data_IF_908227229854
#
_entry.id   IF_908227229854
#
_cell.length_a   1.000
_cell.length_b   1.000
_cell.length_c   1.000
_cell.angle_alpha   90.00
_cell.angle_beta   90.00
_cell.angle_gamma   90.00
#
_symmetry.space_group_name_H-M   'P 1'
#
loop_
_entity.id
_entity.type
_entity.pdbx_description
1 polymer ?
#
# COMPACT_ATOMS: atom_id res chain seq x y z
N UNK A 1 3.51 75.44 -0.23
CA UNK A 1 2.57 74.68 0.28
C UNK A 1 1.54 74.27 -0.20
N UNK A 2 0.59 73.39 -0.46
CA UNK A 2 0.39 72.44 1.33
C UNK A 2 0.59 71.23 0.84
N UNK A 3 1.36 70.27 1.64
CA UNK A 3 1.32 69.42 3.15
C UNK A 3 -0.20 68.65 2.75
N UNK A 4 -0.13 67.36 3.08
CA UNK A 4 -0.83 66.58 3.90
C UNK A 4 -1.05 65.06 2.98
N UNK A 5 -0.69 64.19 3.11
CA UNK A 5 -0.75 62.77 4.44
C UNK A 5 -2.01 62.17 4.17
N UNK A 6 -2.13 60.70 4.87
CA UNK A 6 -3.23 59.79 4.77
C UNK A 6 -3.41 58.81 3.71
N UNK A 7 -2.96 57.58 3.88
CA UNK A 7 -3.23 56.68 4.82
C UNK A 7 -3.36 55.14 4.41
N UNK A 8 -2.75 54.18 5.43
CA UNK A 8 -3.22 52.77 5.53
C UNK A 8 -3.42 51.92 4.01
N UNK A 9 -3.62 50.39 4.82
CA UNK A 9 -3.69 49.30 5.48
C UNK A 9 -3.71 48.28 4.36
N UNK A 10 -3.08 47.03 5.37
CA UNK A 10 -3.28 46.18 4.84
C UNK A 10 -3.63 44.79 3.26
N UNK A 11 -2.16 44.02 3.97
CA UNK A 11 -1.83 42.74 3.12
C UNK A 11 -3.54 41.66 3.05
N UNK A 12 -3.72 40.37 2.29
CA UNK A 12 -2.93 39.70 1.42
C UNK A 12 -3.70 39.48 0.17
N UNK A 13 -2.82 38.99 -1.17
CA UNK A 13 -3.31 38.41 -1.95
C UNK A 13 -4.37 36.92 -1.82
N UNK A 14 -5.16 36.42 -2.22
CA UNK A 14 -5.77 35.30 -2.17
C UNK A 14 -4.97 33.97 -2.89
N UNK A 15 -4.23 33.29 -2.04
CA UNK A 15 -3.64 32.08 -2.63
C UNK A 15 -4.25 30.73 -3.28
N UNK A 16 -4.98 31.04 -4.15
CA UNK A 16 -6.00 29.93 -5.09
C UNK A 16 -4.85 29.04 -4.58
N UNK A 17 -5.27 27.91 -3.94
CA UNK A 17 -4.82 26.55 -3.86
C UNK A 17 -5.28 25.65 -4.89
N UNK A 18 -3.83 25.86 -5.74
CA UNK A 18 -3.95 24.71 -7.05
C UNK A 18 -3.73 23.40 -6.26
N UNK A 19 -5.11 22.27 -6.26
CA UNK A 19 -4.95 21.51 -6.06
C UNK A 19 -4.46 20.57 -8.00
N UNK A 20 -2.88 20.43 -7.39
CA UNK A 20 -2.59 19.65 -8.82
C UNK A 20 -3.02 18.36 -8.91
N UNK A 21 -4.14 18.18 -10.18
CA UNK A 21 -4.12 16.84 -10.87
C UNK A 21 -2.81 16.14 -10.42
N UNK A 22 -2.70 15.46 -10.01
CA UNK A 22 -1.79 14.34 -9.47
C UNK A 22 -1.20 13.75 -10.70
N UNK A 23 -1.00 13.75 -11.13
CA UNK A 23 0.04 13.14 -12.76
C UNK A 23 1.13 12.33 -12.01
N UNK A 24 1.07 11.74 -11.45
CA UNK A 24 1.98 10.31 -10.73
C UNK A 24 1.92 9.55 -11.87
N UNK A 25 3.21 8.79 -12.18
CA UNK A 25 3.35 7.68 -13.09
C UNK A 25 2.16 6.87 -12.59
N UNK A 26 1.89 5.66 -13.58
CA UNK A 26 0.61 4.81 -13.74
C UNK A 26 0.68 3.78 -12.94
N UNK A 27 0.85 3.90 -11.38
CA UNK A 27 1.26 2.85 -10.75
C UNK A 27 -0.16 1.75 -10.67
N UNK A 28 0.19 0.64 -10.10
CA UNK A 28 -0.80 -0.30 -10.14
C UNK A 28 -2.04 0.57 -9.20
N UNK A 29 -3.38 0.64 -10.04
CA UNK A 29 -4.38 1.65 -8.94
C UNK A 29 -4.81 0.50 -7.79
N UNK A 30 -4.45 -0.99 -7.86
CA UNK A 30 -4.67 -1.86 -6.99
C UNK A 30 -3.73 -2.24 -5.93
N UNK A 31 -4.03 -2.58 -5.04
CA UNK A 31 -3.06 -3.23 -3.85
C UNK A 31 -2.67 -4.82 -4.21
N UNK A 32 -1.17 -5.00 -4.11
CA UNK A 32 -0.37 -5.81 -4.72
C UNK A 32 -0.71 -6.92 -3.50
N UNK A 33 -1.56 -6.70 -2.67
CA UNK A 33 -1.65 -8.04 -1.32
C UNK A 33 -3.63 -8.35 -1.27
N UNK A 34 -3.95 -7.39 -2.15
CA UNK A 34 -5.65 -8.06 -1.96
C UNK A 34 -6.33 -7.83 -2.95
N UNK A 35 -5.68 -7.03 -4.39
CA UNK A 35 -6.61 -7.05 -5.29
C UNK A 35 -7.61 -5.72 -5.76
N UNK A 36 -7.20 -4.58 -4.51
CA UNK A 36 -8.23 -3.65 -3.98
C UNK A 36 -8.00 -2.18 -4.45
N UNK A 37 -8.76 -1.13 -4.90
CA UNK A 37 -8.27 -0.39 -5.21
C UNK A 37 -8.53 0.70 -4.25
N UNK A 38 -8.07 1.89 -3.67
CA UNK A 38 -8.03 2.27 -2.62
C UNK A 38 -6.99 3.69 -2.30
N UNK A 39 -7.08 4.08 -1.05
CA UNK A 39 -5.63 4.53 -0.23
C UNK A 39 -4.57 4.27 0.12
N UNK A 40 -3.70 3.80 -1.43
CA UNK A 40 -2.50 2.88 -1.48
C UNK A 40 -1.15 4.08 -1.57
N UNK A 41 -0.53 3.07 -0.92
CA UNK A 41 0.88 4.21 -0.70
C UNK A 41 1.56 3.02 -1.86
N UNK A 42 2.88 3.94 -2.69
CA UNK A 42 3.13 3.29 -4.10
C UNK A 42 4.72 3.38 -3.49
N UNK A 43 5.80 2.14 -3.97
CA UNK A 43 7.31 2.07 -3.63
C UNK A 43 7.58 3.36 -4.68
N UNK A 44 8.93 3.65 -3.82
CA UNK A 44 9.55 4.66 -4.31
C UNK A 44 11.01 4.39 -5.31
N UNK A 45 10.76 3.12 -5.07
CA UNK A 45 12.06 2.51 -5.90
C UNK A 45 11.60 2.25 -7.72
N UNK A 46 12.45 2.41 -8.31
CA UNK A 46 12.11 3.03 -9.89
C UNK A 46 11.49 1.76 -10.50
N UNK A 47 12.14 0.55 -10.17
CA UNK A 47 11.71 -0.12 -10.88
C UNK A 47 10.66 -1.27 -9.89
N UNK A 48 9.96 -0.49 -9.56
CA UNK A 48 8.34 -0.86 -8.54
C UNK A 48 7.34 0.02 -9.17
N UNK A 49 6.46 -0.87 -10.01
CA UNK A 49 5.39 -0.63 -10.19
C UNK A 49 3.95 -0.49 -9.24
N UNK A 50 4.50 -1.36 -8.20
CA UNK A 50 3.50 -2.06 -6.89
C UNK A 50 2.91 -1.26 -6.21
N UNK A 51 1.47 -1.22 -5.50
CA UNK A 51 0.84 -0.23 -4.86
C UNK A 51 0.76 -0.92 -3.56
N UNK A 52 0.05 -0.66 -2.24
CA UNK A 52 -0.31 -1.33 -1.44
C UNK A 52 -0.97 -0.43 -0.41
N UNK A 53 -2.05 -1.44 0.21
CA UNK A 53 -2.35 -0.35 1.50
C UNK A 53 -1.30 -0.33 2.80
N UNK A 54 -1.00 0.59 3.22
CA UNK A 54 -0.74 0.64 4.50
C UNK A 54 -1.34 -0.50 5.77
N UNK A 55 -2.17 -0.69 5.74
CA UNK A 55 -2.80 -1.98 6.76
C UNK A 55 -2.53 -3.21 6.37
N UNK A 56 -2.49 -3.49 4.42
CA UNK A 56 -1.74 -4.50 4.39
C UNK A 56 -0.52 -4.97 4.44
N UNK A 57 0.27 -4.23 5.05
CA UNK A 57 1.56 -3.91 5.34
C UNK A 57 2.01 -4.00 6.96
N UNK A 58 0.84 -3.84 7.29
CA UNK A 58 1.01 -3.81 9.08
C UNK A 58 1.67 -1.95 9.18
N UNK A 59 1.69 -1.48 8.74
CA UNK A 59 2.21 0.10 8.53
C UNK A 59 1.42 1.19 9.46
N UNK A 60 1.56 1.33 10.30
CA UNK A 60 0.35 2.45 10.94
C UNK A 60 0.59 4.00 10.68
N UNK A 61 2.17 4.02 9.67
CA UNK A 61 1.82 5.47 9.30
C UNK A 61 2.51 5.03 8.14
N UNK A 62 2.29 6.50 7.20
CA UNK A 62 3.26 6.62 5.93
C UNK A 62 4.62 6.97 6.29
N UNK A 63 5.29 6.11 6.01
CA UNK A 63 7.28 6.81 6.08
C UNK A 63 7.32 8.09 5.65
N UNK A 64 8.39 8.77 6.35
CA UNK A 64 8.57 10.15 5.75
C UNK A 64 9.87 10.06 4.67
N UNK A 65 9.29 10.42 3.74
CA UNK A 65 10.84 10.40 2.75
C UNK A 65 10.31 9.12 1.35
N UNK A 66 11.58 8.38 1.66
CA UNK A 66 11.74 7.40 0.56
C UNK A 66 11.41 5.65 1.38
N UNK A 67 10.46 5.17 0.40
CA UNK A 67 10.05 3.87 1.24
C UNK A 67 9.75 3.14 0.20
N UNK A 68 10.68 2.05 0.45
CA UNK A 68 10.70 0.43 -0.33
C UNK A 68 10.06 -0.18 0.29
N UNK A 69 9.24 -1.31 -0.73
CA UNK A 69 7.98 -2.30 -0.43
C UNK A 69 8.98 -3.33 0.15
N UNK A 70 8.55 -4.55 1.03
CA UNK A 70 8.89 -5.84 1.17
C UNK A 70 9.13 -6.09 0.45
N UNK A 71 8.65 -6.51 -0.94
CA UNK A 71 8.79 -6.96 -2.00
C UNK A 71 10.03 -7.53 -2.84
N UNK A 72 10.88 -6.51 -1.82
CA UNK A 72 12.73 -6.12 -2.69
C UNK A 72 13.31 -7.16 -1.46
N UNK A 73 12.64 -7.60 -0.18
CA UNK A 73 13.23 -8.43 0.54
C UNK A 73 12.97 -9.61 0.79
N UNK A 74 13.64 -10.62 0.65
CA UNK A 74 13.31 -12.13 0.91
C UNK A 74 12.70 -11.82 2.44
N UNK A 75 12.12 -13.35 2.10
CA UNK A 75 10.47 -13.23 3.24
C UNK A 75 11.55 -14.25 4.41
N UNK A 76 12.82 -15.13 3.87
CA UNK A 76 13.38 -15.56 5.02
C UNK A 76 14.44 -15.00 5.53
N UNK A 77 15.59 -14.77 4.56
CA UNK A 77 16.84 -13.96 5.35
C UNK A 77 16.68 -12.24 5.05
N UNK A 78 15.82 -11.63 4.82
CA UNK A 78 15.74 -10.74 4.48
C UNK A 78 16.80 -9.96 3.85
N UNK A 79 17.22 -10.81 2.89
CA UNK A 79 18.38 -10.32 1.72
C UNK A 79 17.90 -9.79 0.27
N UNK A 80 18.53 -8.95 -0.41
CA UNK A 80 17.85 -8.48 -1.52
C UNK A 80 17.15 -9.45 -2.53
N UNK A 81 16.17 -9.80 -2.81
CA UNK A 81 15.24 -10.66 -3.23
C UNK A 81 15.57 -10.46 -5.03
N UNK A 82 16.14 -11.52 -5.53
CA UNK A 82 15.90 -11.76 -6.93
C UNK A 82 15.26 -12.52 -7.67
N UNK A 83 13.80 -12.92 -6.92
CA UNK A 83 12.76 -13.89 -7.57
C UNK A 83 11.92 -13.46 -7.07
N UNK A 84 10.82 -12.93 -7.56
CA UNK A 84 9.07 -12.28 -7.09
C UNK A 84 8.22 -13.20 -7.47
N UNK A 85 7.15 -13.45 -6.60
CA UNK A 85 6.25 -13.72 -6.49
C UNK A 85 4.86 -13.01 -7.46
N UNK A 86 4.51 -13.65 -8.64
CA UNK A 86 3.10 -12.16 -9.27
C UNK A 86 1.98 -12.17 -8.53
N UNK A 87 1.80 -13.30 -7.08
CA UNK A 87 0.49 -13.58 -6.51
C UNK A 87 0.22 -12.55 -5.31
N UNK A 88 1.44 -12.30 -4.54
CA UNK A 88 1.99 -11.78 -3.43
C UNK A 88 2.87 -10.78 -3.22
N UNK A 89 3.17 -10.17 -2.37
CA UNK A 89 4.50 -9.60 -1.57
C UNK A 89 5.92 -10.42 -1.54
N UNK A 90 5.37 -11.64 -1.44
CA UNK A 90 6.56 -12.89 -0.99
C UNK A 90 7.34 -12.91 -2.25
N UNK A 91 9.11 -12.85 -1.73
CA UNK A 91 9.81 -12.48 -2.70
C UNK A 91 11.06 -13.45 -2.24
N UNK A 92 12.09 -13.59 -2.80
CA UNK A 92 13.20 -14.45 -2.47
C UNK A 92 14.68 -14.09 -3.01
N UNK A 93 15.62 -14.30 -2.59
CA UNK A 93 16.86 -14.03 -2.77
C UNK A 93 16.83 -15.72 -3.74
N UNK A 94 18.57 -15.06 -4.23
CA UNK A 94 19.17 -16.28 -4.72
C UNK A 94 19.16 -17.75 -4.43
N UNK A 95 19.62 -17.82 -3.08
CA UNK A 95 19.90 -18.77 -2.57
C UNK A 95 18.38 -19.60 -1.68
N UNK A 96 17.49 -18.78 -1.67
CA UNK A 96 16.00 -19.65 -1.55
C UNK A 96 15.32 -19.52 -2.55
N UNK A 97 15.05 -18.82 -3.82
CA UNK A 97 14.38 -18.97 -4.56
C UNK A 97 14.22 -20.27 -5.33
N UNK A 98 15.14 -21.09 -4.96
CA UNK A 98 14.97 -22.51 -5.05
C UNK A 98 14.47 -23.76 -4.86
N UNK A 99 13.35 -23.88 -5.68
CA UNK A 99 11.84 -24.72 -4.93
C UNK A 99 11.01 -23.71 -4.23
N UNK A 100 11.27 -22.42 -3.87
CA UNK A 100 9.89 -21.81 -3.45
C UNK A 100 9.16 -20.82 -4.06
N UNK A 101 10.13 -20.77 -5.63
CA UNK A 101 8.94 -20.26 -6.62
C UNK A 101 8.93 -21.34 -7.88
N UNK A 102 7.70 -21.76 -7.98
CA UNK A 102 6.83 -22.87 -8.71
C UNK A 102 5.94 -22.21 -10.27
N UNK A 103 6.53 -22.77 -11.04
CA UNK A 103 5.73 -21.57 -12.56
C UNK A 103 4.18 -22.31 -12.74
N UNK A 104 3.35 -21.17 -12.29
CA UNK A 104 1.95 -21.79 -12.56
C UNK A 104 1.65 -22.23 -13.54
N UNK A 105 0.45 -23.43 -13.72
CA UNK A 105 0.50 -24.16 -15.06
C UNK A 105 -0.79 -23.63 -15.98
N UNK A 106 -0.85 -22.59 -15.41
CA UNK A 106 -2.12 -21.43 -16.47
C UNK A 106 -1.12 -20.55 -16.96
N UNK A 107 -0.59 -20.31 -16.58
CA UNK A 107 0.73 -18.92 -17.33
C UNK A 107 1.87 -19.11 -17.44
N UNK A 108 2.52 -19.73 -16.69
CA UNK A 108 3.57 -19.83 -16.12
C UNK A 108 4.27 -19.14 -15.23
N UNK A 109 3.48 -18.25 -14.85
CA UNK A 109 4.19 -16.96 -13.72
C UNK A 109 4.75 -17.48 -11.91
N UNK A 110 5.70 -16.93 -11.73
CA UNK A 110 6.21 -18.11 -10.74
C UNK A 110 5.31 -17.68 -9.22
N UNK A 111 4.82 -18.74 -8.55
CA UNK A 111 3.90 -18.81 -7.46
C UNK A 111 4.40 -19.31 -6.02
N UNK A 112 4.87 -18.78 -4.92
CA UNK A 112 5.23 -19.06 -4.38
C UNK A 112 4.12 -20.31 -3.67
N UNK A 113 4.67 -21.08 -2.59
CA UNK A 113 4.01 -22.43 -1.97
C UNK A 113 2.94 -21.65 -1.19
N UNK A 114 1.99 -20.49 -0.83
CA UNK A 114 1.17 -19.89 -0.36
C UNK A 114 0.34 -19.66 -1.33
N UNK A 115 0.33 -19.99 -2.72
CA UNK A 115 -0.67 -19.68 -3.81
C UNK A 115 -1.13 -21.73 -4.97
N UNK A 116 -1.41 -22.56 -4.82
CA UNK A 116 -1.97 -23.20 -5.72
C UNK A 116 -1.47 -23.41 -7.28
N UNK A 117 -0.63 -24.39 -7.05
CA UNK A 117 0.11 -23.86 -9.09
C UNK A 117 -0.69 -24.40 -10.20
N UNK A 118 -2.20 -24.85 -9.48
CA UNK A 118 -3.01 -25.09 -10.68
C UNK A 118 -4.41 -23.91 -9.98
N UNK A 119 -4.59 -23.20 -9.82
CA UNK A 119 -5.30 -22.19 -9.04
C UNK A 119 -4.85 -20.83 -8.58
N UNK A 120 -3.73 -20.46 -8.90
CA UNK A 120 -3.03 -19.42 -7.96
C UNK A 120 -4.16 -18.12 -7.43
N UNK A 121 -5.52 -18.09 -8.33
CA UNK A 121 -6.73 -17.07 -7.85
C UNK A 121 -7.49 -17.33 -6.46
N UNK A 122 -7.49 -19.14 -6.20
CA UNK A 122 -8.74 -19.39 -5.26
C UNK A 122 -7.83 -19.00 -4.09
N UNK A 123 -6.83 -18.91 -3.60
CA UNK A 123 -6.05 -18.47 -2.39
C UNK A 123 -5.99 -16.98 -1.79
N UNK A 124 -7.13 -16.24 -2.67
CA UNK A 124 -7.65 -15.38 -2.05
C UNK A 124 -8.66 -15.46 -0.59
N UNK A 125 -9.30 -16.44 -0.78
CA UNK A 125 -10.50 -16.73 0.27
C UNK A 125 -10.08 -16.70 2.10
N UNK A 126 -9.40 -16.10 2.48
CA UNK A 126 -8.38 -16.31 3.79
C UNK A 126 -8.62 -15.12 4.52
N UNK A 127 -8.44 -14.33 3.78
CA UNK A 127 -8.47 -12.80 4.05
C UNK A 127 -9.21 -11.76 4.04
N UNK A 128 -10.65 -11.62 3.47
CA UNK A 128 -11.81 -11.54 3.84
C UNK A 128 -12.56 -11.83 4.96
N UNK A 129 -12.06 -12.19 6.13
CA UNK A 129 -13.01 -13.34 7.08
C UNK A 129 -12.56 -12.25 8.26
N UNK A 130 -11.74 -11.46 8.26
CA UNK A 130 -11.36 -10.72 9.29
C UNK A 130 -12.54 -9.07 9.50
N UNK A 131 -13.83 -9.93 9.53
CA UNK A 131 -14.41 -8.87 10.19
C UNK A 131 -14.78 -7.64 10.29
N UNK A 132 -16.09 -7.40 9.20
CA UNK A 132 -17.58 -6.57 9.22
C UNK A 132 -17.58 -7.04 10.40
N UNK A 133 -17.44 -6.55 11.80
CA UNK A 133 -17.99 -6.24 13.10
C UNK A 133 -18.16 -4.39 12.90
N UNK A 134 -18.50 -3.57 12.27
CA UNK A 134 -19.78 -2.51 12.56
C UNK A 134 -20.49 -2.88 13.24
N UNK A 135 -20.92 -2.81 14.24
CA UNK A 135 -21.88 -2.88 15.10
C UNK A 135 -21.44 -2.39 16.49
N UNK A 136 -22.07 -0.73 16.59
CA UNK A 136 -22.39 0.38 17.34
C UNK A 136 -22.28 -0.41 19.04
N UNK A 137 -21.30 0.60 19.36
CA UNK A 137 -21.71 0.99 20.98
C UNK A 137 -22.78 1.85 21.36
N UNK A 138 -23.15 0.79 22.12
CA UNK A 138 -23.73 1.70 23.45
C UNK A 138 -23.25 1.15 24.54
N UNK A 139 -22.40 1.64 25.12
CA UNK A 139 -22.71 1.89 26.93
C UNK A 139 -23.83 1.95 27.60
N UNK A 140 -24.67 1.89 28.65
CA UNK A 140 -24.02 1.38 29.67
C UNK A 140 -25.00 1.42 30.98
N UNK A 141 -24.12 0.90 31.92
CA UNK A 141 -24.71 0.48 33.20
C UNK A 141 -26.12 0.56 33.79
N UNK A 142 -26.63 0.51 34.66
CA UNK A 142 -26.42 0.20 36.28
C UNK A 142 -27.78 -0.28 37.11
N UNK A 143 -27.55 -1.08 37.70
CA UNK A 143 -28.61 -1.48 39.31
C UNK A 143 -30.11 -1.55 39.17
N UNK A 144 -30.81 -2.65 40.44
CA UNK A 144 -30.49 -2.93 41.61
C UNK A 144 -31.05 -2.46 42.41
N UNK A 145 -32.07 -3.45 42.86
CA UNK A 145 -33.01 -3.43 44.18
C UNK A 145 -33.43 -4.60 44.84
#
# INVERSE_FOLDING_TARGET
MEKEEKARNAKPKPKKRRLKPDSRPAHEHSCFCCGQGGELVTCDRKDCPKAYHLPCLDLAKPPYGRWECPWHQCSLCQSPASSFCDFCPSSYCREHEGGLLVPSASDQRPCCPNHSPQSPLDSQADLAKVQLKTEAAESVQVVGE
#
